data_IF_243211837383
#
_entry.id   IF_243211837383
#
_cell.length_a   1.000
_cell.length_b   1.000
_cell.length_c   1.000
_cell.angle_alpha   90.00
_cell.angle_beta   90.00
_cell.angle_gamma   90.00
#
_symmetry.space_group_name_H-M   'P 1'
#
loop_
_entity.id
_entity.type
_entity.pdbx_description
1 polymer ?
#
# COMPACT_ATOMS: atom_id res chain seq x y z
N UNK A 1 -14.90 16.55 -20.33
CA UNK A 1 -14.17 15.07 -20.36
C UNK A 1 -14.76 14.77 -18.63
N UNK A 2 -15.73 13.80 -18.90
CA UNK A 2 -15.84 13.28 -17.59
C UNK A 2 -15.10 12.35 -16.93
N UNK A 3 -14.30 12.32 -16.31
CA UNK A 3 -13.49 11.11 -15.11
C UNK A 3 -14.05 9.75 -15.72
N UNK A 4 -13.43 8.51 -15.70
CA UNK A 4 -13.94 7.30 -15.62
C UNK A 4 -13.57 7.17 -13.86
N UNK A 5 -14.39 6.49 -13.39
CA UNK A 5 -14.24 5.72 -12.22
C UNK A 5 -12.97 5.32 -11.47
N UNK A 6 -12.52 4.81 -12.71
CA UNK A 6 -10.92 3.71 -12.09
C UNK A 6 -10.23 5.25 -12.41
N UNK A 7 -10.20 6.12 -12.69
CA UNK A 7 -9.32 7.15 -12.63
C UNK A 7 -9.74 8.13 -11.60
N UNK A 8 -10.60 8.36 -11.14
CA UNK A 8 -11.29 9.21 -9.68
C UNK A 8 -10.91 8.15 -9.19
N UNK A 9 -10.89 6.93 -8.29
CA UNK A 9 -9.99 6.08 -7.29
C UNK A 9 -8.66 6.16 -7.82
N UNK A 10 -7.49 6.05 -8.54
CA UNK A 10 -6.84 6.51 -8.76
C UNK A 10 -6.28 8.06 -8.19
N UNK A 11 -7.07 8.97 -8.59
CA UNK A 11 -6.85 10.36 -8.20
C UNK A 11 -7.17 10.47 -6.31
N UNK A 12 -8.18 9.63 -5.64
CA UNK A 12 -8.11 9.53 -4.55
C UNK A 12 -7.14 8.81 -3.92
N UNK A 13 -6.45 7.75 -4.30
CA UNK A 13 -5.14 6.78 -3.55
C UNK A 13 -3.90 7.81 -4.08
N UNK A 14 -4.17 8.74 -4.82
CA UNK A 14 -2.69 9.05 -4.77
C UNK A 14 -2.99 11.01 -4.22
N UNK A 15 -4.21 11.49 -3.56
CA UNK A 15 -4.12 12.28 -2.49
C UNK A 15 -3.93 12.32 -1.53
N UNK A 16 -4.21 10.76 -1.30
CA UNK A 16 -4.55 10.26 0.14
C UNK A 16 -3.23 9.79 0.96
N UNK A 17 -2.36 9.67 -0.36
CA UNK A 17 -0.42 9.37 -0.05
C UNK A 17 0.03 10.35 0.00
N UNK A 18 0.03 11.54 -0.71
CA UNK A 18 0.33 13.05 -0.70
C UNK A 18 0.03 13.41 0.15
N UNK A 19 -1.17 12.88 0.94
CA UNK A 19 -1.80 14.16 2.32
C UNK A 19 -0.96 13.40 3.68
N UNK A 20 -0.52 12.39 3.68
CA UNK A 20 0.17 11.10 4.51
C UNK A 20 1.53 11.68 4.40
N UNK A 21 2.08 11.54 3.48
CA UNK A 21 3.75 12.02 3.11
C UNK A 21 3.75 13.60 2.86
N UNK A 22 3.13 14.31 2.93
CA UNK A 22 4.14 15.40 2.18
C UNK A 22 4.21 16.75 3.43
N UNK A 23 3.88 15.82 4.68
CA UNK A 23 5.23 16.72 6.25
C UNK A 23 6.30 15.74 6.44
N UNK A 24 6.78 14.50 5.78
CA UNK A 24 7.59 13.36 5.63
C UNK A 24 9.19 14.21 5.45
N UNK A 25 9.91 14.22 6.20
CA UNK A 25 11.04 14.31 5.78
C UNK A 25 11.91 13.65 4.85
N UNK A 26 12.69 13.39 4.14
CA UNK A 26 13.28 12.25 2.96
C UNK A 26 13.42 10.78 3.92
N UNK A 27 14.31 11.19 5.72
CA UNK A 27 14.19 9.85 6.01
C UNK A 27 13.46 9.47 6.76
N UNK A 28 12.10 10.00 7.00
CA UNK A 28 10.69 9.89 7.26
C UNK A 28 9.99 8.75 6.73
N UNK A 29 10.12 9.91 5.15
CA UNK A 29 9.51 9.01 4.20
C UNK A 29 10.10 7.33 3.93
N UNK A 30 11.74 7.31 3.89
CA UNK A 30 12.35 6.41 3.62
C UNK A 30 11.95 5.32 4.76
N UNK A 31 11.58 5.49 6.02
CA UNK A 31 11.28 4.79 7.39
C UNK A 31 9.98 4.15 6.58
N UNK A 32 8.74 4.72 6.41
CA UNK A 32 8.01 5.02 5.82
C UNK A 32 7.47 3.63 4.49
N UNK A 33 8.12 3.75 4.06
CA UNK A 33 8.09 2.69 3.04
C UNK A 33 8.66 1.58 3.29
N UNK A 34 9.36 1.43 3.69
CA UNK A 34 9.94 0.47 4.73
C UNK A 34 9.14 -0.33 5.23
N UNK A 35 8.46 0.10 5.99
CA UNK A 35 7.90 0.21 7.39
C UNK A 35 6.28 -0.86 6.51
N UNK A 36 5.93 -0.22 5.26
CA UNK A 36 4.95 -0.73 4.49
C UNK A 36 5.49 -2.10 3.47
N UNK A 37 6.53 -2.16 3.32
CA UNK A 37 7.23 -2.91 2.62
C UNK A 37 7.20 -4.77 3.95
N UNK A 38 7.37 -4.50 5.09
CA UNK A 38 7.42 -5.74 5.84
C UNK A 38 5.93 -5.99 5.84
N UNK A 39 5.23 -5.02 6.08
CA UNK A 39 3.86 -5.73 6.35
C UNK A 39 3.29 -6.46 4.99
N UNK A 40 3.09 -5.45 4.06
CA UNK A 40 2.74 -6.52 3.10
C UNK A 40 3.56 -7.89 3.03
N UNK A 41 4.96 -8.11 3.07
CA UNK A 41 5.86 -9.07 3.02
C UNK A 41 4.85 -9.95 3.96
N UNK A 42 4.43 -9.50 5.04
CA UNK A 42 4.40 -10.16 6.34
C UNK A 42 2.59 -11.26 5.61
N UNK A 43 2.33 -10.05 5.23
CA UNK A 43 0.58 -10.19 4.87
C UNK A 43 0.98 -11.25 3.97
N UNK A 44 1.61 -11.27 2.70
CA UNK A 44 2.11 -12.40 1.85
C UNK A 44 2.42 -13.96 2.36
N UNK A 45 3.88 -13.94 3.66
CA UNK A 45 3.80 -14.77 4.26
C UNK A 45 2.56 -15.27 5.21
N UNK A 46 1.66 -15.06 5.41
CA UNK A 46 0.25 -15.49 5.77
C UNK A 46 -0.52 -16.06 5.06
N UNK A 47 -0.82 -15.40 3.53
CA UNK A 47 -1.74 -15.64 2.47
C UNK A 47 -0.98 -16.97 2.06
N UNK A 48 0.55 -17.36 1.93
CA UNK A 48 1.22 -18.35 1.49
C UNK A 48 0.65 -20.09 2.31
N UNK A 49 1.11 -19.52 3.57
CA UNK A 49 0.21 -20.24 4.83
C UNK A 49 -1.41 -21.06 4.55
N UNK A 50 -2.46 -19.66 4.71
CA UNK A 50 -3.53 -19.85 4.60
C UNK A 50 -3.73 -21.15 2.89
N UNK A 51 -3.39 -20.61 2.20
CA UNK A 51 -3.16 -21.66 0.89
C UNK A 51 -2.71 -23.13 1.17
N UNK A 52 -1.94 -23.10 1.47
CA UNK A 52 -0.90 -24.01 2.14
C UNK A 52 -1.53 -24.95 2.88
N UNK A 53 -2.18 -24.80 3.62
CA UNK A 53 -3.18 -24.96 4.41
C UNK A 53 -4.81 -26.04 3.98
N UNK A 54 -4.92 -24.86 2.75
CA UNK A 54 -5.92 -25.14 2.12
C UNK A 54 -5.64 -26.59 1.09
N UNK A 55 -4.61 -26.76 0.70
CA UNK A 55 -4.78 -27.33 -0.55
C UNK A 55 -4.23 -28.72 0.01
N UNK A 56 -3.85 -29.21 1.59
CA UNK A 56 -3.62 -30.25 2.24
C UNK A 56 -4.77 -30.61 2.63
#
# INVERSE_FOLDING_TARGET
MFETSAMAELHKIREQIYEETKNMSDEEFIEFIRKEAEKVKEEMRLLKEETRKQVN
#
